data_IF_091503501987
#
_entry.id   IF_091503501987
#
_cell.length_a   1.000
_cell.length_b   1.000
_cell.length_c   1.000
_cell.angle_alpha   90.00
_cell.angle_beta   90.00
_cell.angle_gamma   90.00
#
_symmetry.space_group_name_H-M   'P 1'
#
loop_
_entity.id
_entity.type
_entity.pdbx_description
1 polymer ?
#
# COMPACT_ATOMS: atom_id res chain seq x y z
N UNK A 1 -39.77 -71.41 21.22
CA UNK A 1 -40.60 -70.61 20.04
C UNK A 1 -41.18 -69.19 20.88
N UNK A 2 -41.34 -68.23 20.37
CA UNK A 2 -42.08 -67.04 20.94
C UNK A 2 -41.10 -66.02 21.91
N UNK A 3 -41.17 -65.01 22.42
CA UNK A 3 -40.97 -63.68 21.46
C UNK A 3 -40.40 -62.90 22.68
N UNK A 4 -39.32 -61.83 22.18
CA UNK A 4 -39.66 -60.38 22.08
C UNK A 4 -40.28 -60.05 23.87
N UNK A 5 -40.08 -58.74 24.46
CA UNK A 5 -39.23 -57.61 23.49
C UNK A 5 -39.33 -56.54 25.10
N UNK A 6 -37.95 -55.58 24.73
CA UNK A 6 -38.51 -54.26 25.23
C UNK A 6 -38.58 -53.81 26.66
N UNK A 7 -37.42 -52.58 27.75
CA UNK A 7 -36.48 -51.85 27.13
C UNK A 7 -36.94 -51.14 28.72
N UNK A 8 -35.42 -50.93 29.07
CA UNK A 8 -35.23 -49.31 29.14
C UNK A 8 -35.88 -48.46 30.41
N UNK A 9 -35.07 -47.78 31.69
CA UNK A 9 -34.58 -47.15 32.34
C UNK A 9 -36.00 -46.79 33.36
N UNK A 10 -35.50 -46.38 34.87
CA UNK A 10 -35.88 -45.45 35.45
C UNK A 10 -34.65 -45.19 36.58
N UNK A 11 -33.92 -43.75 36.45
CA UNK A 11 -33.81 -43.17 36.93
C UNK A 11 -33.79 -43.47 38.54
N UNK A 12 -32.30 -42.65 39.15
CA UNK A 12 -31.41 -41.63 39.89
C UNK A 12 -30.62 -40.75 40.14
N UNK A 13 -30.69 -39.91 39.56
CA UNK A 13 -28.98 -39.34 40.10
C UNK A 13 -29.25 -38.53 41.82
N UNK A 14 -28.25 -38.52 42.44
CA UNK A 14 -27.80 -37.27 42.78
C UNK A 14 -26.56 -36.73 42.47
N UNK A 15 -26.09 -35.44 42.03
CA UNK A 15 -25.26 -34.65 42.28
C UNK A 15 -24.03 -34.73 43.22
N UNK A 16 -22.80 -34.11 42.62
CA UNK A 16 -22.20 -32.79 43.00
C UNK A 16 -20.63 -33.41 42.57
N UNK A 17 -19.94 -31.70 42.11
CA UNK A 17 -18.92 -31.67 42.09
C UNK A 17 -18.00 -32.43 40.43
N UNK A 18 -17.87 -31.85 39.96
CA UNK A 18 -16.86 -30.08 39.87
C UNK A 18 -16.78 -29.88 37.79
N UNK A 19 -16.95 -28.29 38.44
CA UNK A 19 -16.87 -27.09 37.65
C UNK A 19 -15.58 -26.95 37.50
N UNK A 20 -14.85 -27.40 35.85
CA UNK A 20 -14.03 -26.94 35.56
C UNK A 20 -14.07 -26.85 34.05
N UNK A 21 -15.17 -25.84 33.08
CA UNK A 21 -14.80 -25.18 31.99
C UNK A 21 -13.56 -24.98 31.80
N UNK A 22 -12.71 -25.46 30.53
CA UNK A 22 -11.90 -25.29 30.17
C UNK A 22 -12.07 -25.41 28.63
N UNK A 23 -12.99 -23.96 28.13
CA UNK A 23 -12.52 -23.77 26.76
C UNK A 23 -11.12 -23.49 26.42
N UNK A 24 -10.76 -23.82 25.86
CA UNK A 24 -9.14 -23.55 25.56
C UNK A 24 -9.53 -22.69 24.05
N UNK A 25 -9.85 -22.35 24.52
CA UNK A 25 -9.68 -20.68 23.18
C UNK A 25 -8.48 -20.30 22.92
N UNK A 26 -7.96 -21.68 21.63
CA UNK A 26 -6.44 -21.06 20.96
C UNK A 26 -6.71 -19.84 20.24
N UNK A 27 -6.54 -19.01 20.60
CA UNK A 27 -6.38 -17.20 20.11
C UNK A 27 -4.89 -17.87 19.64
N UNK A 28 -5.06 -18.57 18.48
CA UNK A 28 -4.10 -18.38 17.33
C UNK A 28 -4.03 -16.90 16.73
N UNK A 29 -2.73 -16.38 16.99
CA UNK A 29 -1.91 -15.20 17.30
C UNK A 29 -2.27 -14.92 15.55
N UNK A 30 -3.24 -14.78 14.77
CA UNK A 30 -3.25 -13.74 13.64
C UNK A 30 -2.39 -12.87 13.65
N UNK A 31 -1.04 -13.27 13.29
CA UNK A 31 -0.12 -12.30 13.06
C UNK A 31 -0.86 -11.66 11.91
N UNK A 32 -0.98 -10.40 11.89
CA UNK A 32 -1.74 -8.96 10.90
C UNK A 32 -0.16 -8.74 10.19
N UNK A 33 -0.20 -8.84 9.29
CA UNK A 33 1.00 -8.71 8.33
C UNK A 33 0.31 -6.99 7.09
N UNK A 34 -0.29 -6.33 7.38
CA UNK A 34 -0.61 -5.00 6.89
C UNK A 34 -0.27 -3.63 7.20
N UNK A 35 0.25 -3.07 6.42
CA UNK A 35 1.07 -1.82 6.89
C UNK A 35 0.42 -0.77 6.82
N UNK A 36 0.03 0.58 7.25
CA UNK A 36 -0.87 1.48 7.27
C UNK A 36 0.98 2.85 7.37
N UNK A 37 0.97 3.19 6.26
CA UNK A 37 1.62 4.99 6.47
C UNK A 37 0.65 5.62 6.28
N UNK A 38 0.08 7.00 7.36
CA UNK A 38 -0.31 7.93 7.68
C UNK A 38 0.49 9.22 7.06
N UNK A 39 -0.25 10.16 5.85
CA UNK A 39 -0.04 11.71 5.64
C UNK A 39 0.88 11.87 6.98
N UNK A 40 1.91 13.00 6.84
CA UNK A 40 2.46 13.50 7.78
C UNK A 40 3.18 12.72 8.94
N UNK A 41 3.22 11.66 8.89
CA UNK A 41 3.74 10.21 9.88
C UNK A 41 4.90 9.80 8.84
N UNK A 42 6.32 10.23 9.65
CA UNK A 42 7.42 9.16 9.16
C UNK A 42 7.37 7.57 9.93
N UNK A 43 6.47 7.66 10.82
CA UNK A 43 6.60 5.98 11.25
C UNK A 43 5.00 5.34 10.60
N UNK A 44 5.33 4.06 9.93
CA UNK A 44 3.76 3.40 9.41
C UNK A 44 3.83 2.44 10.82
N UNK A 45 2.09 2.03 10.55
CA UNK A 45 1.91 1.45 11.63
C UNK A 45 1.53 0.38 10.90
N UNK A 46 2.57 -0.54 11.96
CA UNK A 46 2.50 -2.07 11.68
C UNK A 46 2.26 -2.84 12.31
N UNK A 47 1.99 -4.68 11.85
CA UNK A 47 0.78 -5.22 11.99
C UNK A 47 -0.80 -5.09 12.49
N UNK A 48 -1.22 -4.70 11.64
CA UNK A 48 -2.45 -4.10 11.01
C UNK A 48 -3.16 -5.25 10.34
N UNK A 49 -4.76 -5.14 10.58
CA UNK A 49 -5.66 -6.05 9.59
C UNK A 49 -6.21 -4.99 9.26
N UNK A 50 -6.44 -4.61 7.51
CA UNK A 50 -6.77 -3.76 6.55
C UNK A 50 -8.25 -4.14 6.75
N UNK A 51 -9.29 -4.03 7.52
CA UNK A 51 -11.06 -5.02 7.29
C UNK A 51 -11.93 -4.22 5.71
N UNK A 52 -11.36 -2.88 5.97
CA UNK A 52 -12.52 -2.35 4.75
C UNK A 52 -11.62 -1.26 4.48
N UNK A 53 -11.92 -0.62 2.96
CA UNK A 53 -12.13 0.56 2.22
C UNK A 53 -13.53 0.98 1.95
N UNK A 54 -14.16 1.86 2.43
CA UNK A 54 -15.70 2.04 2.31
C UNK A 54 -15.77 4.05 2.54
N UNK A 55 -16.59 4.61 1.72
CA UNK A 55 -16.93 5.67 2.22
C UNK A 55 -16.02 6.77 2.19
N UNK A 56 -14.63 6.68 1.64
CA UNK A 56 -13.01 7.55 1.82
C UNK A 56 -12.96 7.69 3.28
N UNK A 57 -12.90 6.06 3.77
CA UNK A 57 -12.67 5.18 4.72
C UNK A 57 -11.85 4.41 4.66
N UNK A 58 -10.59 4.10 5.38
CA UNK A 58 -9.94 2.63 5.42
C UNK A 58 -10.07 2.41 6.78
N UNK A 59 -10.93 1.70 7.22
CA UNK A 59 -10.97 0.84 8.30
C UNK A 59 -9.84 -0.66 8.92
N UNK A 60 -9.68 -0.59 9.91
CA UNK A 60 -8.09 -1.34 10.15
C UNK A 60 -8.25 -1.89 11.61
N UNK A 61 -7.44 -3.05 11.99
CA UNK A 61 -7.24 -3.34 13.32
C UNK A 61 -6.36 -3.08 13.83
N UNK A 62 -5.85 -2.52 14.64
CA UNK A 62 -4.38 -2.70 15.28
C UNK A 62 -3.86 -3.57 16.31
N UNK A 63 -2.56 -3.43 16.78
CA UNK A 63 -2.04 -4.73 17.25
C UNK A 63 -2.71 -4.67 18.71
N UNK A 64 -3.52 -3.93 19.13
CA UNK A 64 -4.48 -3.71 20.32
C UNK A 64 -5.62 -4.34 20.60
N UNK A 65 -5.67 -5.09 19.01
CA UNK A 65 -7.32 -5.59 18.51
C UNK A 65 -8.03 -4.17 18.56
N UNK A 66 -7.86 -3.32 18.56
CA UNK A 66 -8.83 -2.40 18.85
C UNK A 66 -9.13 -1.43 16.89
N UNK A 67 -10.61 -1.64 17.03
CA UNK A 67 -11.13 -1.23 15.46
C UNK A 67 -11.07 0.26 15.43
N UNK A 68 -10.26 0.56 14.34
CA UNK A 68 -9.63 2.42 13.74
C UNK A 68 -10.32 2.54 12.32
N UNK A 69 -10.32 3.83 12.31
CA UNK A 69 -11.42 4.07 10.72
C UNK A 69 -10.23 5.83 10.69
N UNK A 70 -9.67 5.83 9.64
CA UNK A 70 -8.99 6.98 9.00
C UNK A 70 -9.36 7.37 7.36
N UNK A 71 -9.27 8.42 7.50
CA UNK A 71 -10.22 9.02 5.68
C UNK A 71 -8.82 8.58 5.08
N UNK A 72 -9.11 8.29 3.56
CA UNK A 72 -8.57 8.02 2.74
C UNK A 72 -7.79 8.96 2.14
N UNK A 73 -7.56 10.44 2.58
CA UNK A 73 -6.73 11.28 2.47
C UNK A 73 -5.91 11.40 3.34
N UNK A 74 -5.96 10.72 4.54
CA UNK A 74 -4.99 11.07 5.49
C UNK A 74 -4.19 9.81 5.28
N UNK A 75 -4.22 8.72 4.38
CA UNK A 75 -3.18 7.74 4.00
C UNK A 75 -2.78 7.69 2.97
N UNK A 76 -1.03 7.52 2.80
CA UNK A 76 0.21 8.15 2.48
C UNK A 76 0.05 6.29 1.96
N UNK A 77 0.41 5.41 2.28
CA UNK A 77 0.19 4.33 1.57
C UNK A 77 -0.26 2.68 2.38
N UNK A 78 -0.53 1.75 1.57
CA UNK A 78 -1.23 0.89 1.80
C UNK A 78 -0.33 -0.25 1.29
N UNK A 79 0.08 -1.39 2.38
CA UNK A 79 0.75 -2.84 2.11
C UNK A 79 0.01 -3.67 2.53
N UNK A 80 -0.47 -4.33 2.11
CA UNK A 80 -1.02 -5.72 2.15
C UNK A 80 -0.48 -6.81 1.89
N UNK A 81 -0.25 -7.59 3.10
CA UNK A 81 0.21 -8.87 2.85
C UNK A 81 0.28 -9.80 1.99
N UNK A 82 -0.97 -10.12 1.15
CA UNK A 82 -1.19 -10.61 0.18
C UNK A 82 -1.02 -10.05 -1.15
N UNK A 83 -0.67 -9.22 -1.48
CA UNK A 83 -0.12 -8.20 -2.58
C UNK A 83 0.93 -7.38 -2.32
N UNK A 84 2.03 -8.07 -2.68
CA UNK A 84 3.24 -7.96 -2.48
C UNK A 84 3.90 -6.81 -3.80
N UNK A 85 2.84 -7.37 -4.84
CA UNK A 85 3.00 -6.35 -6.24
C UNK A 85 2.49 -5.00 -5.97
N UNK A 86 1.42 -4.73 -5.20
CA UNK A 86 1.03 -3.36 -4.40
C UNK A 86 1.65 -2.89 -3.52
N UNK A 87 2.59 -3.42 -2.59
CA UNK A 87 3.41 -3.08 -2.08
C UNK A 87 4.71 -2.08 -2.38
N UNK A 88 4.77 -2.68 -3.69
CA UNK A 88 6.16 -2.43 -4.48
C UNK A 88 5.61 -1.03 -5.48
N UNK A 89 4.47 -0.89 -6.02
CA UNK A 89 4.18 0.37 -6.47
C UNK A 89 3.93 1.41 -5.09
N UNK A 90 3.22 1.06 -4.19
CA UNK A 90 2.83 2.09 -3.05
C UNK A 90 4.62 2.74 -2.64
N UNK A 91 5.74 1.71 -2.84
CA UNK A 91 7.09 2.30 -2.29
C UNK A 91 7.66 3.13 -3.67
N UNK A 92 7.01 2.81 -4.80
CA UNK A 92 7.19 3.52 -5.99
C UNK A 92 6.66 5.40 -5.60
N UNK A 93 5.10 5.16 -5.39
CA UNK A 93 4.69 6.75 -4.68
C UNK A 93 5.29 6.88 -3.79
N UNK A 94 5.62 6.17 -2.53
CA UNK A 94 6.43 7.48 -1.73
C UNK A 94 7.88 7.65 -2.19
N UNK A 95 8.42 7.00 -2.86
CA UNK A 95 9.62 7.42 -3.79
C UNK A 95 9.65 8.57 -4.98
N UNK A 96 8.06 9.20 -4.77
CA UNK A 96 7.79 10.08 -5.74
C UNK A 96 8.30 9.90 -7.47
N UNK A 97 8.54 8.44 -7.31
CA UNK A 97 8.64 7.71 -8.93
C UNK A 97 7.29 7.36 -9.89
N UNK A 98 6.57 8.17 -10.03
CA UNK A 98 4.65 8.32 -10.28
C UNK A 98 4.65 7.46 -11.55
N UNK A 99 5.83 7.24 -12.68
CA UNK A 99 5.17 6.94 -13.70
C UNK A 99 5.99 5.20 -13.81
N UNK A 100 6.89 4.88 -12.65
CA UNK A 100 6.59 3.79 -12.27
C UNK A 100 5.65 3.00 -11.04
N UNK A 101 5.17 3.91 -10.27
CA UNK A 101 4.00 3.47 -9.39
C UNK A 101 2.58 3.22 -10.27
N UNK A 102 2.00 4.25 -11.40
CA UNK A 102 1.00 3.65 -12.55
C UNK A 102 1.11 2.95 -13.20
N UNK A 103 2.63 2.39 -13.74
CA UNK A 103 3.03 1.18 -14.41
C UNK A 103 2.55 -0.45 -13.47
N UNK A 104 3.40 -0.29 -12.20
CA UNK A 104 2.73 -1.54 -11.32
C UNK A 104 1.34 -1.60 -10.41
N UNK A 105 0.69 -0.62 -10.51
CA UNK A 105 -0.31 -0.44 -10.27
C UNK A 105 -1.37 -1.08 -11.57
N UNK A 106 -1.55 -0.46 -12.63
CA UNK A 106 -1.80 -1.26 -13.94
C UNK A 106 -1.66 -2.82 -13.87
N UNK A 107 -0.51 -3.07 -13.71
CA UNK A 107 -0.20 -4.29 -13.85
C UNK A 107 -0.63 -5.32 -12.79
N UNK A 108 -0.90 -4.58 -11.69
CA UNK A 108 -1.25 -5.18 -10.54
C UNK A 108 -2.69 -5.46 -10.34
N UNK A 109 -3.98 -4.16 -11.25
CA UNK A 109 -5.06 -4.32 -11.56
C UNK A 109 -5.20 -5.50 -12.66
N UNK A 110 -4.39 -5.99 -13.70
CA UNK A 110 -5.08 -6.39 -14.70
C UNK A 110 -4.56 -8.09 -14.20
N UNK A 111 -3.81 -7.92 -13.36
CA UNK A 111 -3.37 -9.69 -12.99
C UNK A 111 -4.54 -9.99 -11.65
N UNK A 112 -4.46 -9.33 -10.64
CA UNK A 112 -5.73 -9.36 -9.80
C UNK A 112 -6.81 -9.70 -10.01
N UNK A 113 -7.43 -11.20 -9.61
CA UNK A 113 -8.35 -11.36 -9.24
C UNK A 113 -9.11 -11.69 -8.14
N UNK A 114 -8.42 -10.53 -6.95
CA UNK A 114 -8.73 -10.98 -5.70
C UNK A 114 -10.25 -9.79 -5.70
N UNK A 115 -10.41 -9.89 -4.07
CA UNK A 115 -11.68 -8.96 -3.48
C UNK A 115 -11.57 -7.49 -4.02
N UNK A 116 -13.14 -7.17 -3.73
CA UNK A 116 -13.54 -6.09 -4.57
C UNK A 116 -12.63 -4.99 -3.64
N UNK A 117 -12.05 -4.89 -2.40
CA UNK A 117 -11.36 -4.26 -1.34
C UNK A 117 -9.74 -3.67 -2.46
N UNK A 118 -9.27 -4.82 -2.92
CA UNK A 118 -8.49 -4.42 -3.43
C UNK A 118 -8.05 -3.49 -4.27
N UNK A 119 -9.16 -4.04 -5.69
CA UNK A 119 -9.26 -3.74 -6.69
C UNK A 119 -9.69 -1.66 -6.65
N UNK A 120 -10.90 -1.81 -5.30
CA UNK A 120 -10.83 -0.36 -4.78
C UNK A 120 -9.92 0.36 -4.74
N UNK A 121 -9.10 0.00 -4.11
CA UNK A 121 -7.58 0.90 -3.23
C UNK A 121 -6.73 0.89 -4.96
N UNK A 122 -6.58 -0.16 -5.55
CA UNK A 122 -5.51 0.71 -6.82
C UNK A 122 -6.85 1.37 -7.53
N UNK A 123 -7.90 1.59 -7.95
CA UNK A 123 -8.89 2.44 -8.33
C UNK A 123 -8.25 3.80 -8.03
N UNK A 124 -8.64 3.69 -6.49
CA UNK A 124 -8.40 5.10 -5.75
C UNK A 124 -6.92 5.64 -5.94
N UNK A 125 -6.14 4.44 -5.70
CA UNK A 125 -4.77 5.19 -5.79
C UNK A 125 -4.58 5.61 -7.29
N UNK A 126 -4.75 4.89 -8.25
CA UNK A 126 -4.41 5.35 -9.95
C UNK A 126 -5.53 6.83 -10.27
N UNK A 127 -6.80 7.07 -9.44
CA UNK A 127 -7.03 8.39 -9.79
C UNK A 127 -6.41 9.46 -8.90
N UNK A 128 -6.16 9.29 -8.00
CA UNK A 128 -4.89 10.23 -6.96
C UNK A 128 -3.27 10.45 -8.10
N UNK A 129 -2.78 10.10 -8.64
CA UNK A 129 -1.82 9.80 -9.48
C UNK A 129 -2.00 10.42 -10.86
N UNK A 130 -2.76 9.93 -11.43
CA UNK A 130 -3.63 10.43 -12.51
C UNK A 130 -4.07 11.90 -12.51
N UNK A 131 -4.64 12.47 -11.28
CA UNK A 131 -4.68 13.36 -11.17
C UNK A 131 -3.55 14.36 -10.92
N UNK A 132 -2.69 13.74 -10.04
CA UNK A 132 -1.30 14.54 -9.45
C UNK A 132 -0.75 15.12 -10.80
N UNK A 133 -0.91 14.43 -12.28
CA UNK A 133 -0.53 14.34 -13.40
C UNK A 133 -1.08 15.25 -14.24
N UNK A 134 -1.87 15.69 -13.63
CA UNK A 134 -3.17 16.51 -14.49
C UNK A 134 -3.59 15.76 -15.77
N UNK A 135 -3.78 14.39 -15.88
CA UNK A 135 -4.63 13.24 -16.58
C UNK A 135 -5.90 13.44 -15.93
N UNK A 136 -6.49 14.18 -16.18
CA UNK A 136 -8.09 14.74 -15.81
C UNK A 136 -8.88 12.94 -16.70
N UNK A 137 -8.70 12.60 -17.76
CA UNK A 137 -9.44 11.78 -18.13
C UNK A 137 -9.11 10.37 -17.91
N UNK A 138 -7.71 10.02 -17.26
CA UNK A 138 -7.90 8.63 -16.70
C UNK A 138 -8.15 8.69 -15.37
N UNK A 139 -8.13 9.88 -14.52
CA UNK A 139 -8.37 10.07 -13.04
C UNK A 139 -9.70 9.73 -13.42
N UNK A 140 -10.83 10.48 -14.07
CA UNK A 140 -11.97 10.28 -14.27
C UNK A 140 -12.28 8.95 -14.81
N UNK A 141 -11.81 7.94 -15.23
CA UNK A 141 -11.95 6.81 -15.86
C UNK A 141 -11.70 5.94 -14.45
N UNK A 142 -11.04 5.99 -13.47
CA UNK A 142 -10.74 5.11 -12.28
C UNK A 142 -11.54 5.37 -11.49
N UNK A 143 -11.89 6.97 -11.27
CA UNK A 143 -13.11 7.57 -10.38
C UNK A 143 -14.37 6.98 -10.17
N UNK A 144 -15.09 6.80 -11.68
CA UNK A 144 -16.43 6.13 -12.25
C UNK A 144 -15.99 4.38 -12.06
N UNK A 145 -14.51 3.53 -11.91
CA UNK A 145 -14.75 2.90 -11.16
C UNK A 145 -15.02 2.43 -9.97
N UNK A 146 -14.23 3.63 -8.70
CA UNK A 146 -14.65 3.62 -7.93
C UNK A 146 -16.17 3.53 -7.79
N UNK A 147 -16.89 4.32 -7.78
CA UNK A 147 -18.20 4.69 -7.97
C UNK A 147 -19.12 2.96 -8.19
N UNK A 148 -18.56 2.77 -9.12
CA UNK A 148 -19.03 1.62 -9.92
C UNK A 148 -19.14 0.66 -8.56
N UNK A 149 -17.39 0.21 -7.98
CA UNK A 149 -17.71 -0.87 -7.08
C UNK A 149 -18.11 -0.84 -5.81
N UNK A 150 -17.96 0.49 -5.15
CA UNK A 150 -18.68 1.05 -4.09
C UNK A 150 -19.49 2.36 -3.87
N UNK A 151 -20.58 2.19 -4.12
CA UNK A 151 -21.63 3.24 -4.28
C UNK A 151 -22.41 4.51 -3.22
N UNK A 152 -21.43 5.04 -2.59
CA UNK A 152 -21.09 5.39 -0.88
C UNK A 152 -20.73 6.83 -1.27
N UNK A 153 -21.80 7.94 -0.91
CA UNK A 153 -21.65 9.44 -1.47
C UNK A 153 -20.02 9.66 -0.94
N UNK A 154 -19.55 9.48 0.08
CA UNK A 154 -18.06 9.69 0.60
C UNK A 154 -17.26 10.04 -0.51
N UNK A 155 -17.28 9.07 -1.77
CA UNK A 155 -16.37 9.26 -2.93
C UNK A 155 -16.44 10.57 -3.68
N UNK A 156 -17.62 11.16 -3.68
CA UNK A 156 -17.36 12.22 -4.37
C UNK A 156 -15.90 13.47 -4.39
N UNK A 157 -15.61 13.34 -3.35
CA UNK A 157 -13.99 13.91 -2.81
C UNK A 157 -13.44 13.42 -3.69
N UNK A 158 -12.92 12.48 -4.34
CA UNK A 158 -12.00 11.60 -5.62
C UNK A 158 -12.20 12.15 -6.74
N UNK A 159 -13.49 13.42 -6.82
CA UNK A 159 -13.90 14.03 -8.03
C UNK A 159 -12.35 14.44 -9.15
N UNK A 160 -11.94 14.53 -9.77
CA UNK A 160 -10.52 15.06 -10.63
C UNK A 160 -10.92 16.40 -10.53
N UNK A 161 -9.93 17.30 -10.41
CA UNK A 161 -9.83 18.89 -10.73
C UNK A 161 -8.70 19.20 -12.05
N UNK A 162 -8.79 19.99 -11.96
CA UNK A 162 -7.83 21.10 -13.16
C UNK A 162 -8.65 20.76 -14.34
N UNK A 163 -7.70 21.34 -15.53
CA UNK A 163 -7.65 21.64 -17.02
C UNK A 163 -7.14 19.67 -17.57
N UNK A 164 -7.74 19.94 -19.03
CA UNK A 164 -7.34 19.27 -19.75
C UNK A 164 -5.87 19.35 -20.07
N UNK A 165 -5.08 18.37 -20.09
CA UNK A 165 -3.80 17.69 -21.14
C UNK A 165 -4.50 17.44 -22.47
N UNK A 166 -4.17 17.05 -23.53
CA UNK A 166 -4.03 16.15 -24.75
C UNK A 166 -4.88 15.33 -24.37
N UNK A 167 -5.41 14.83 -24.56
CA UNK A 167 -5.97 13.17 -23.59
C UNK A 167 -6.02 12.37 -25.04
N UNK A 168 -5.37 11.30 -24.49
CA UNK A 168 -5.01 9.75 -25.16
C UNK A 168 -6.89 9.59 -25.43
N UNK A 169 -7.04 9.80 -26.96
CA UNK A 169 -8.21 9.46 -27.65
C UNK A 169 -8.76 7.83 -27.15
N UNK A 170 -8.04 6.92 -26.97
CA UNK A 170 -8.57 5.26 -26.43
C UNK A 170 -9.21 5.80 -24.65
N UNK A 171 -8.40 6.36 -24.29
CA UNK A 171 -8.74 6.84 -22.55
C UNK A 171 -9.85 7.38 -22.74
N UNK A 172 -10.10 8.65 -23.30
CA UNK A 172 -11.35 9.05 -23.86
C UNK A 172 -12.82 8.64 -24.04
N UNK A 173 -12.48 7.18 -24.74
CA UNK A 173 -13.79 6.10 -24.90
C UNK A 173 -13.75 5.55 -23.79
N UNK A 174 -12.60 5.19 -22.90
CA UNK A 174 -12.73 4.43 -21.61
C UNK A 174 -13.49 5.16 -20.77
N UNK A 175 -13.20 6.32 -20.54
CA UNK A 175 -13.54 6.85 -19.58
C UNK A 175 -14.83 7.53 -19.46
N UNK A 176 -15.44 8.04 -21.16
CA UNK A 176 -16.70 8.01 -21.27
C UNK A 176 -18.16 6.38 -21.07
N UNK A 177 -16.88 5.39 -21.63
CA UNK A 177 -18.13 4.21 -21.25
C UNK A 177 -18.19 3.44 -20.12
N UNK A 178 -16.98 4.13 -19.06
CA UNK A 178 -17.21 3.72 -17.37
C UNK A 178 -18.26 4.82 -17.27
N UNK A 179 -18.30 6.11 -17.46
CA UNK A 179 -19.09 6.76 -16.79
C UNK A 179 -20.36 6.91 -17.06
N UNK A 180 -20.86 5.98 -17.86
CA UNK A 180 -21.79 5.78 -18.91
C UNK A 180 -22.51 4.49 -17.87
N UNK A 181 -21.63 3.88 -17.67
CA UNK A 181 -21.79 2.37 -16.97
C UNK A 181 -22.46 2.83 -15.30
N UNK A 182 -21.07 3.53 -14.77
CA UNK A 182 -21.32 3.87 -13.69
C UNK A 182 -22.86 5.01 -13.18
N UNK A 183 -23.59 5.81 -14.36
CA UNK A 183 -24.83 6.42 -14.31
C UNK A 183 -25.54 5.65 -14.56
N UNK A 184 -25.80 4.23 -14.97
CA UNK A 184 -26.47 3.02 -15.04
C UNK A 184 -27.12 2.44 -13.92
N UNK A 185 -25.41 2.11 -13.03
CA UNK A 185 -25.37 1.18 -11.64
C UNK A 185 -25.60 1.81 -10.50
N UNK A 186 -24.88 3.25 -10.45
CA UNK A 186 -24.62 4.13 -9.29
C UNK A 186 -26.05 4.91 -8.90
N UNK A 187 -26.32 4.52 -7.36
CA UNK A 187 -27.99 4.84 -6.96
C UNK A 187 -27.94 6.46 -6.20
N UNK A 188 -26.41 6.75 -5.63
CA UNK A 188 -26.16 7.70 -4.74
C UNK A 188 -26.22 9.15 -5.95
N UNK A 189 -27.24 10.04 -5.20
CA UNK A 189 -27.28 11.11 -5.83
C UNK A 189 -26.26 12.17 -6.28
N UNK A 190 -25.17 12.36 -5.32
CA UNK A 190 -24.21 13.02 -5.56
C UNK A 190 -23.28 12.60 -6.31
N UNK A 191 -23.00 11.56 -6.04
CA UNK A 191 -21.97 10.39 -6.95
C UNK A 191 -22.46 10.67 -8.52
N UNK A 192 -23.75 10.37 -8.96
CA UNK A 192 -24.56 11.17 -10.06
C UNK A 192 -24.24 12.41 -10.55
N UNK A 193 -24.48 13.22 -9.93
CA UNK A 193 -24.12 14.37 -10.38
C UNK A 193 -22.65 14.66 -10.39
N UNK A 194 -21.63 14.08 -10.02
CA UNK A 194 -20.33 14.13 -10.32
C UNK A 194 -20.09 13.16 -11.53
N UNK A 195 -20.41 12.43 -11.93
CA UNK A 195 -20.27 11.61 -13.09
C UNK A 195 -20.63 12.35 -14.08
N UNK A 196 -21.95 12.89 -14.24
CA UNK A 196 -22.80 14.34 -15.14
C UNK A 196 -21.70 15.23 -15.37
N UNK A 197 -21.05 15.92 -13.98
CA UNK A 197 -19.90 17.05 -14.57
C UNK A 197 -18.47 16.68 -15.24
N UNK A 198 -18.30 15.07 -14.88
CA UNK A 198 -16.75 14.55 -15.42
C UNK A 198 -17.65 14.18 -17.27
N UNK A 199 -18.49 13.82 -17.33
CA UNK A 199 -18.92 13.69 -18.68
C UNK A 199 -18.80 14.61 -19.60
N UNK A 200 -19.66 15.79 -19.39
CA UNK A 200 -19.83 16.92 -19.29
C UNK A 200 -18.24 17.89 -19.69
N UNK A 201 -17.44 17.39 -19.09
CA UNK A 201 -16.11 17.65 -19.59
C UNK A 201 -15.44 17.04 -20.13
N UNK A 202 -15.52 15.73 -20.19
CA UNK A 202 -14.70 14.76 -21.31
C UNK A 202 -15.69 14.71 -22.99
N UNK A 203 -16.34 15.13 -22.94
CA UNK A 203 -17.83 14.81 -23.85
C UNK A 203 -17.09 15.83 -25.35
N UNK A 204 -16.86 16.86 -25.25
CA UNK A 204 -15.88 17.79 -26.02
C UNK A 204 -14.80 17.26 -26.60
N UNK A 205 -13.77 16.03 -26.01
CA UNK A 205 -12.60 15.94 -26.76
C UNK A 205 -12.94 14.41 -27.28
N UNK A 206 -14.18 13.72 -27.21
CA UNK A 206 -14.32 12.52 -28.11
C UNK A 206 -14.55 12.56 -29.53
N UNK A 207 -14.56 13.76 -30.05
CA UNK A 207 -15.09 14.17 -31.41
C UNK A 207 -13.87 13.65 -32.42
N UNK A 208 -13.72 12.92 -32.97
CA UNK A 208 -12.82 12.64 -34.03
C UNK A 208 -12.11 11.17 -33.75
N UNK A 209 -12.66 10.73 -32.61
CA UNK A 209 -12.16 9.67 -31.75
C UNK A 209 -12.16 8.13 -32.46
N UNK A 210 -11.21 7.28 -33.25
CA UNK A 210 -11.99 6.05 -33.91
C UNK A 210 -12.39 5.46 -33.06
N UNK A 211 -13.58 4.44 -33.46
CA UNK A 211 -14.03 3.75 -32.30
C UNK A 211 -13.04 2.85 -32.05
N UNK A 212 -13.36 2.06 -30.75
CA UNK A 212 -12.26 2.08 -29.72
C UNK A 212 -11.72 0.53 -30.17
N UNK A 213 -10.50 0.05 -29.81
CA UNK A 213 -9.93 -1.28 -30.06
C UNK A 213 -10.89 -1.70 -29.55
N UNK A 214 -10.98 -3.19 -30.01
CA UNK A 214 -11.64 -4.21 -29.09
C UNK A 214 -11.47 -4.89 -28.15
N UNK A 215 -11.45 -4.54 -26.48
CA UNK A 215 -10.51 -5.02 -25.62
C UNK A 215 -10.73 -4.00 -24.35
N UNK A 216 -10.50 -4.59 -23.15
CA UNK A 216 -10.24 -4.31 -21.92
C UNK A 216 -9.05 -3.32 -21.97
N UNK A 217 -9.61 -1.56 -21.74
CA UNK A 217 -8.45 -0.97 -21.37
C UNK A 217 -8.15 -0.23 -19.82
N UNK A 218 -7.27 -0.17 -19.58
CA UNK A 218 -6.99 1.05 -18.29
C UNK A 218 -6.15 1.98 -18.51
N UNK A 219 -6.67 3.12 -18.02
CA UNK A 219 -5.41 4.17 -18.77
C UNK A 219 -5.36 4.38 -20.16
N UNK A 220 -6.45 4.28 -21.22
CA UNK A 220 -6.24 4.35 -22.59
C UNK A 220 -5.40 3.50 -23.21
N UNK A 221 -4.90 2.34 -22.14
CA UNK A 221 -3.61 1.28 -22.50
C UNK A 221 -4.22 -0.23 -22.34
N UNK A 222 -3.99 -1.04 -23.28
CA UNK A 222 -4.64 -2.48 -23.58
C UNK A 222 -4.10 -3.05 -22.39
N UNK A 223 -4.97 -4.48 -21.70
CA UNK A 223 -4.01 -5.60 -21.08
C UNK A 223 -2.91 -5.85 -21.83
N UNK A 224 -2.45 -6.28 -23.07
CA UNK A 224 -1.06 -6.76 -23.36
C UNK A 224 -0.37 -5.49 -23.60
N UNK A 225 -0.78 -4.13 -23.49
CA UNK A 225 0.60 -2.96 -23.70
C UNK A 225 1.04 -2.97 -21.96
N UNK A 226 0.04 -2.91 -21.25
CA UNK A 226 0.24 -3.52 -19.64
C UNK A 226 0.90 -3.96 -19.04
N UNK A 227 0.84 -5.02 -19.36
CA UNK A 227 1.90 -6.37 -19.35
C UNK A 227 3.01 -5.95 -19.58
N UNK A 228 3.02 -5.44 -20.49
CA UNK A 228 4.82 -5.46 -21.14
C UNK A 228 5.51 -4.28 -20.64
N UNK A 229 5.08 -3.33 -19.66
CA UNK A 229 5.66 -2.17 -18.69
C UNK A 229 6.69 -2.49 -18.18
N UNK A 230 7.90 -1.54 -17.86
CA UNK A 230 8.85 -1.59 -16.91
C UNK A 230 9.12 -0.55 -16.46
N UNK A 231 8.29 -0.87 -15.00
CA UNK A 231 8.01 0.11 -13.92
C UNK A 231 9.51 -0.21 -13.18
N UNK A 232 10.85 -0.71 -13.33
CA UNK A 232 12.35 -0.45 -13.09
C UNK A 232 13.09 0.52 -14.42
N UNK A 233 12.63 0.28 -15.61
CA UNK A 233 13.37 1.77 -16.71
C UNK A 233 12.38 2.68 -16.45
N UNK A 234 11.28 2.72 -15.95
CA UNK A 234 10.37 3.87 -15.92
C UNK A 234 11.05 4.97 -13.96
N UNK A 235 11.34 4.31 -13.18
CA UNK A 235 12.20 4.68 -12.03
C UNK A 235 13.76 5.42 -11.89
N UNK A 236 14.28 4.68 -13.16
CA UNK A 236 15.39 4.85 -13.30
C UNK A 236 15.92 7.03 -13.53
N UNK A 237 16.71 7.66 -12.42
CA UNK A 237 16.40 9.35 -13.29
C UNK A 237 17.49 8.94 -14.32
N UNK A 238 16.90 9.91 -15.10
CA UNK A 238 17.56 10.15 -16.44
C UNK A 238 18.90 10.64 -16.45
N UNK A 239 19.83 9.97 -16.58
CA UNK A 239 21.43 9.69 -17.15
C UNK A 239 21.26 10.17 -18.47
N UNK A 240 21.83 10.87 -19.15
CA UNK A 240 22.40 10.80 -20.62
C UNK A 240 22.90 9.30 -21.07
N UNK A 241 23.14 8.47 -21.84
CA UNK A 241 23.48 7.11 -22.14
C UNK A 241 25.24 7.80 -21.71
N UNK A 242 25.57 6.78 -20.80
CA UNK A 242 27.07 7.12 -20.45
C UNK A 242 27.92 6.91 -21.79
N UNK A 243 28.98 7.23 -21.78
CA UNK A 243 30.35 7.05 -22.75
C UNK A 243 31.06 5.97 -21.87
N UNK A 244 31.07 5.09 -22.55
CA UNK A 244 31.92 3.87 -22.61
C UNK A 244 33.06 4.19 -21.31
N UNK A 245 32.94 2.87 -20.28
CA UNK A 245 34.06 2.12 -19.56
C UNK A 245 34.92 2.43 -18.65
N UNK A 246 34.91 2.83 -17.49
CA UNK A 246 36.15 3.28 -16.95
C UNK A 246 36.51 2.01 -15.35
N UNK A 247 37.85 2.21 -15.29
CA UNK A 247 38.03 0.62 -14.40
C UNK A 247 37.21 0.85 -13.27
N UNK A 248 37.20 -1.02 -12.73
CA UNK A 248 36.57 -1.34 -11.35
C UNK A 248 37.16 -0.45 -9.85
N UNK A 249 36.06 -0.18 -9.22
CA UNK A 249 36.80 0.77 -8.00
C UNK A 249 35.67 -0.76 -7.61
N UNK A 250 36.66 -1.76 -6.76
CA UNK A 250 36.02 -2.68 -5.67
C UNK A 250 35.07 -1.75 -4.38
N UNK A 251 34.43 -2.60 -4.05
CA UNK A 251 33.42 -2.61 -2.85
C UNK A 251 34.26 -2.82 -1.29
N UNK A 252 35.12 -1.96 -1.11
CA UNK A 252 35.51 -1.76 0.60
C UNK A 252 35.46 -0.95 0.88
N UNK A 253 34.09 -0.35 1.96
CA UNK A 253 33.86 0.73 3.11
C UNK A 253 32.15 0.06 3.14
N UNK A 254 31.75 -1.29 4.15
CA UNK A 254 30.73 -1.77 4.39
C UNK A 254 30.72 -2.48 6.12
N UNK A 255 31.70 -2.22 6.51
CA UNK A 255 32.14 -2.91 7.78
C UNK A 255 31.81 -1.59 8.72
N UNK A 256 30.86 -2.42 10.16
CA UNK A 256 30.64 -1.45 11.29
C UNK A 256 32.26 -0.88 12.16
N UNK A 257 33.17 -1.25 11.54
CA UNK A 257 34.23 -0.29 11.87
C UNK A 257 34.50 0.63 10.99
N UNK A 258 34.05 0.76 9.82
CA UNK A 258 34.58 2.47 9.18
C UNK A 258 33.59 3.20 9.93
N UNK A 259 32.03 3.19 10.25
CA UNK A 259 31.48 3.72 10.92
C UNK A 259 31.98 4.33 12.09
N UNK A 260 32.62 3.07 13.17
CA UNK A 260 33.01 4.16 14.21
C UNK A 260 34.43 4.61 14.31
N UNK A 261 34.90 4.45 12.86
CA UNK A 261 36.28 5.78 12.91
C UNK A 261 35.41 7.33 12.18
N UNK A 262 34.50 6.82 11.54
CA UNK A 262 33.68 8.28 10.95
C UNK A 262 33.22 9.07 12.20
N UNK A 263 32.40 8.19 13.03
CA UNK A 263 31.99 8.97 14.39
C UNK A 263 32.69 9.66 15.13
N UNK A 264 34.37 8.93 14.90
CA UNK A 264 35.19 9.11 15.65
C UNK A 264 36.47 10.41 15.25
N UNK A 265 35.60 10.56 14.24
CA UNK A 265 36.32 11.65 13.02
C UNK A 265 35.32 12.79 13.18
N UNK A 266 33.88 12.41 13.92
CA UNK A 266 33.11 13.83 14.23
C UNK A 266 32.72 14.19 12.25
N UNK A 267 32.62 13.08 11.47
CA UNK A 267 32.41 12.98 10.32
C UNK A 267 30.74 12.61 10.23
N UNK A 268 29.80 13.08 10.75
CA UNK A 268 28.45 12.59 11.54
C UNK A 268 27.28 12.80 10.00
N UNK A 269 27.69 13.35 9.48
CA UNK A 269 26.90 13.35 7.82
C UNK A 269 27.27 12.18 7.02
N UNK A 270 28.65 11.78 6.84
CA UNK A 270 29.20 10.62 6.35
C UNK A 270 28.59 9.04 7.03
N UNK A 271 28.83 9.19 8.08
CA UNK A 271 28.47 8.10 8.92
C UNK A 271 26.98 7.83 8.85
N UNK A 272 26.49 8.45 8.95
CA UNK A 272 24.91 8.49 8.35
C UNK A 272 24.37 7.94 7.29
N UNK A 273 25.11 8.17 6.20
CA UNK A 273 24.85 8.20 4.69
C UNK A 273 24.87 6.54 4.82
N UNK A 274 26.35 6.12 5.26
CA UNK A 274 26.37 4.71 5.29
C UNK A 274 25.54 4.02 6.60
N UNK A 275 25.08 4.70 7.37
CA UNK A 275 24.32 3.68 8.04
C UNK A 275 22.54 3.68 7.61
N UNK A 276 22.34 4.62 6.57
CA UNK A 276 21.22 4.98 5.81
C UNK A 276 21.08 3.50 5.22
N UNK A 277 21.66 3.29 4.25
CA UNK A 277 22.28 2.31 3.38
C UNK A 277 22.05 1.16 4.07
N UNK A 278 23.17 0.77 5.00
CA UNK A 278 22.73 -0.93 5.67
C UNK A 278 21.31 -1.24 6.54
N UNK A 279 20.59 0.14 6.92
CA UNK A 279 19.36 0.12 7.37
C UNK A 279 18.52 -0.28 6.06
N UNK A 280 18.87 0.14 4.70
CA UNK A 280 17.91 -0.89 3.91
C UNK A 280 18.14 -2.24 3.40
N UNK A 281 18.75 -3.08 3.77
CA UNK A 281 19.28 -4.19 3.96
C UNK A 281 20.12 -4.61 4.39
N UNK A 282 19.65 -5.01 6.52
CA UNK A 282 20.11 -5.36 7.47
C UNK A 282 20.62 -6.75 7.42
N UNK A 283 21.47 -6.40 8.04
CA UNK A 283 22.57 -7.80 8.58
C UNK A 283 21.93 -8.16 10.04
N UNK A 284 21.34 -9.53 10.40
CA UNK A 284 21.33 -9.60 11.60
C UNK A 284 21.99 -10.13 12.58
N UNK A 285 23.65 -10.09 12.24
CA UNK A 285 24.83 -9.99 13.09
C UNK A 285 25.14 -8.66 13.72
N UNK A 286 25.14 -8.31 14.94
CA UNK A 286 25.49 -7.24 15.09
C UNK A 286 24.63 -5.95 15.25
N UNK A 287 23.57 -6.28 15.28
CA UNK A 287 22.32 -5.23 15.21
C UNK A 287 22.39 -3.73 16.34
N UNK A 288 22.71 -4.57 17.55
CA UNK A 288 23.07 -3.91 18.59
C UNK A 288 23.78 -2.71 18.45
N UNK A 289 25.05 -3.28 18.43
CA UNK A 289 26.22 -2.50 17.50
C UNK A 289 25.95 -1.01 16.50
N UNK A 290 25.38 -1.49 15.54
CA UNK A 290 25.00 -0.74 14.45
C UNK A 290 24.13 -0.06 15.07
N UNK A 291 22.89 -0.33 15.65
CA UNK A 291 22.00 0.57 15.83
C UNK A 291 22.69 1.83 17.55
N UNK A 292 23.17 1.68 18.22
CA UNK A 292 23.93 2.10 19.09
C UNK A 292 25.00 3.44 18.00
N UNK A 293 25.78 3.14 17.21
CA UNK A 293 26.27 4.04 15.51
C UNK A 293 25.38 4.60 15.15
N UNK A 294 24.20 4.38 14.72
CA UNK A 294 23.37 5.09 14.11
C UNK A 294 22.54 5.84 15.04
N UNK A 295 22.51 5.76 16.11
CA UNK A 295 21.75 6.91 17.09
C UNK A 295 23.03 7.45 17.17
N UNK A 296 24.32 7.69 17.74
CA UNK A 296 25.75 8.11 17.19
C UNK A 296 25.47 9.26 15.73
N UNK A 297 25.06 8.63 15.12
CA UNK A 297 25.26 9.79 13.82
C UNK A 297 24.39 10.70 13.76
N UNK A 298 22.94 9.84 13.71
CA UNK A 298 22.09 10.82 13.83
C UNK A 298 22.15 12.11 15.14
N UNK A 299 22.29 11.87 16.15
CA UNK A 299 22.72 12.82 17.66
C UNK A 299 24.03 14.00 16.83
N UNK A 300 24.52 13.82 16.39
CA UNK A 300 25.99 14.41 15.96
C UNK A 300 25.41 15.16 14.10
N UNK A 301 24.14 15.12 13.84
CA UNK A 301 23.21 15.70 12.69
C UNK A 301 22.55 16.85 13.00
N UNK A 302 22.18 16.29 14.98
CA UNK A 302 20.84 17.37 15.66
C UNK A 302 19.84 16.49 15.48
N UNK A 303 19.25 15.39 14.63
CA UNK A 303 17.80 14.57 14.46
C UNK A 303 17.94 14.32 16.19
N UNK A 304 17.95 14.94 17.29
CA UNK A 304 18.16 13.98 18.61
C UNK A 304 16.42 13.18 18.89
N UNK A 305 15.43 13.37 17.90
CA UNK A 305 14.28 12.34 18.17
C UNK A 305 14.52 10.89 17.47
N UNK A 306 15.09 10.93 16.60
CA UNK A 306 15.38 10.13 15.86
C UNK A 306 16.65 9.27 16.68
N UNK A 307 17.52 9.47 17.05
CA UNK A 307 18.81 9.49 17.58
C UNK A 307 18.22 8.50 19.24
N UNK A 308 17.61 9.57 19.92
CA UNK A 308 16.38 8.55 21.04
C UNK A 308 15.79 7.21 20.43
N UNK A 309 15.27 7.16 19.58
CA UNK A 309 14.76 5.78 19.17
C UNK A 309 15.62 4.91 18.98
N UNK A 310 16.76 5.70 18.18
CA UNK A 310 18.02 3.88 17.86
C UNK A 310 18.56 3.60 19.17
N UNK A 311 18.90 4.30 20.31
CA UNK A 311 19.04 4.12 21.14
C UNK A 311 18.28 3.48 22.10
N UNK A 312 17.04 3.54 22.31
CA UNK A 312 15.79 2.61 22.77
C UNK A 312 15.83 1.40 22.11
N UNK A 313 15.96 1.23 20.32
CA UNK A 313 15.73 -0.05 20.04
C UNK A 313 17.23 -1.06 19.92
N UNK A 314 18.47 -0.37 20.66
CA UNK A 314 19.89 -1.07 20.75
C UNK A 314 19.80 -1.62 22.17
N UNK A 315 18.98 -0.62 23.09
CA UNK A 315 18.81 -1.68 24.74
C UNK A 315 17.85 -2.52 24.26
N UNK A 316 16.91 -2.59 23.35
CA UNK A 316 16.21 -4.05 23.10
C UNK A 316 16.81 -5.24 23.03
N UNK A 317 17.69 -4.90 21.67
CA UNK A 317 18.34 -6.13 21.39
C UNK A 317 19.43 -6.13 22.01
N UNK A 318 20.09 -5.66 23.28
CA UNK A 318 20.85 -6.05 24.09
C UNK A 318 20.20 -6.38 24.99
N UNK A 319 18.92 -6.48 25.66
CA UNK A 319 18.41 -7.10 26.17
C UNK A 319 17.61 -8.41 26.13
N UNK A 320 17.47 -8.95 24.68
CA UNK A 320 17.15 -10.11 23.93
C UNK A 320 18.15 -10.99 23.63
N UNK A 321 19.73 -10.42 23.83
CA UNK A 321 21.05 -11.40 23.70
C UNK A 321 21.40 -11.85 25.08
N UNK A 322 20.85 -11.48 26.14
CA UNK A 322 22.03 -11.79 27.09
C UNK A 322 20.80 -13.30 27.34
N UNK A 323 22.09 -14.20 27.79
CA UNK A 323 20.96 -15.23 28.05
C UNK A 323 20.53 -15.34 30.06
N UNK A 324 19.80 -14.89 30.53
CA UNK A 324 19.34 -15.31 32.43
C UNK A 324 19.81 -16.60 32.58
#
# INVERSE_FOLDING_TARGET
>A
MMMRSVAVQSRSWPKFIAMMTVVLCTFAATSFADVIWFRNSSIPLRDVRIENVEGAQVSYVDSNARRQSRAVHEIDALEFDVLPTLTTAEQYVRDNHVDAAIAMLLQTLVRTTERDQHRLWLHIRLAQLHARRGEYVESASHVASVYILNDHPGWSELEPTGAFDQPNPVAVTEALDRLRTAERTVRSASLRLSIRRMREHIEPSATGTPAAQRGQTFSGLTTGEIAHLDPRAMARPGMPEAPTRGPDVAPEDTRPDTIAALLRAERFDEALSICERIAAAPDQRGVGTFLLQFGEALEGVGRHDDAAMRYSQAAIHESATEPG
#
